data_IF_797504385993
#
_entry.id   IF_797504385993
#
_cell.length_a   1.000
_cell.length_b   1.000
_cell.length_c   1.000
_cell.angle_alpha   90.00
_cell.angle_beta   90.00
_cell.angle_gamma   90.00
#
_symmetry.space_group_name_H-M   'P 1'
#
loop_
_entity.id
_entity.type
_entity.pdbx_description
1 polymer ?
#
# COMPACT_ATOMS: atom_id res chain seq x y z
N UNK A 1 -26.77 -10.13 -32.07
CA UNK A 1 -25.28 -10.97 -32.04
C UNK A 1 -24.76 -9.77 -31.47
N UNK A 2 -24.44 -10.44 -29.99
CA UNK A 2 -23.52 -9.37 -28.64
C UNK A 2 -22.53 -9.70 -28.83
N UNK A 3 -21.22 -8.79 -28.83
CA UNK A 3 -20.17 -8.36 -28.36
C UNK A 3 -20.26 -8.41 -27.11
N UNK A 4 -19.27 -9.77 -26.82
CA UNK A 4 -19.02 -10.03 -25.12
C UNK A 4 -17.16 -9.32 -25.22
N UNK A 5 -17.44 -8.23 -24.57
CA UNK A 5 -16.13 -7.35 -24.24
C UNK A 5 -15.27 -8.16 -23.02
N UNK A 6 -14.41 -9.08 -23.47
CA UNK A 6 -13.74 -9.72 -22.11
C UNK A 6 -12.89 -8.82 -21.72
N UNK A 7 -12.89 -8.62 -19.68
CA UNK A 7 -11.94 -7.70 -19.13
C UNK A 7 -10.07 -8.17 -19.94
N UNK A 8 -9.68 -7.14 -19.99
CA UNK A 8 -8.21 -7.28 -20.50
C UNK A 8 -7.71 -7.70 -19.06
N UNK A 9 -7.20 -9.23 -19.46
CA UNK A 9 -6.19 -10.09 -18.94
C UNK A 9 -5.03 -9.19 -18.69
N UNK A 10 -4.88 -9.52 -16.83
CA UNK A 10 -3.58 -9.01 -16.58
C UNK A 10 -2.17 -9.45 -17.40
N UNK A 11 -1.80 -8.70 -18.16
CA UNK A 11 -0.51 -9.33 -19.08
C UNK A 11 0.65 -9.46 -18.21
N UNK A 12 0.78 -10.39 -18.04
CA UNK A 12 1.89 -10.99 -17.46
C UNK A 12 3.59 -10.91 -17.41
N UNK A 13 3.62 -9.47 -18.12
CA UNK A 13 4.81 -8.99 -18.21
C UNK A 13 5.39 -8.63 -16.55
N UNK A 14 6.26 -9.74 -16.71
CA UNK A 14 6.67 -9.53 -15.20
C UNK A 14 8.17 -8.55 -15.12
N UNK A 15 7.94 -7.53 -14.94
CA UNK A 15 8.71 -5.88 -15.45
C UNK A 15 7.80 -5.33 -13.79
N UNK A 16 9.43 -5.10 -13.10
CA UNK A 16 8.49 -4.56 -11.88
C UNK A 16 9.18 -3.30 -11.50
N UNK A 17 8.38 -2.30 -11.89
CA UNK A 17 8.63 -0.97 -11.58
C UNK A 17 8.88 -0.64 -10.47
N UNK A 18 10.45 0.64 -10.71
CA UNK A 18 10.61 0.91 -9.29
C UNK A 18 10.92 2.39 -9.31
N UNK A 19 10.30 3.35 -8.24
CA UNK A 19 10.50 4.92 -8.71
C UNK A 19 11.76 5.03 -7.12
N UNK A 20 12.61 5.41 -7.48
CA UNK A 20 13.29 5.92 -6.52
C UNK A 20 13.83 7.40 -6.66
N UNK A 21 14.25 7.93 -4.94
CA UNK A 21 14.82 9.38 -4.70
C UNK A 21 15.98 9.43 -4.30
N UNK A 22 16.61 10.80 -4.73
CA UNK A 22 18.16 10.59 -4.55
C UNK A 22 18.42 11.19 -2.85
N UNK A 23 19.19 10.25 -2.41
CA UNK A 23 19.12 10.69 -0.84
C UNK A 23 20.36 10.90 -0.35
N UNK A 24 20.94 11.76 -1.12
CA UNK A 24 22.60 12.43 -0.72
C UNK A 24 21.85 13.81 -0.26
N UNK A 25 23.00 14.40 1.13
CA UNK A 25 22.83 15.28 1.78
C UNK A 25 22.27 16.75 1.05
N UNK A 26 23.24 16.98 -0.19
CA UNK A 26 23.27 17.20 -0.79
C UNK A 26 22.71 16.75 -2.30
N UNK A 27 21.45 16.72 -3.20
CA UNK A 27 21.49 15.95 -4.27
C UNK A 27 21.78 16.33 -5.90
N UNK A 28 22.16 17.58 -5.66
CA UNK A 28 22.77 18.14 -7.06
C UNK A 28 24.19 18.04 -7.05
N UNK A 29 24.28 17.93 -5.80
CA UNK A 29 26.32 17.98 -5.45
C UNK A 29 27.02 16.85 -7.21
N UNK A 30 27.77 17.48 -7.76
CA UNK A 30 28.63 16.71 -9.27
C UNK A 30 29.81 16.02 -8.44
N UNK A 31 30.04 16.21 -7.62
CA UNK A 31 31.38 15.67 -6.91
C UNK A 31 31.06 14.17 -6.27
N UNK A 32 30.04 14.39 -5.51
CA UNK A 32 29.27 13.16 -4.37
C UNK A 32 28.83 11.86 -5.34
N UNK A 33 28.62 10.51 -5.34
CA UNK A 33 28.49 9.52 -5.94
C UNK A 33 26.55 9.40 -5.73
N UNK A 34 25.91 9.64 -6.72
CA UNK A 34 24.37 9.46 -6.08
C UNK A 34 23.94 8.47 -5.44
N UNK A 35 23.59 8.59 -4.25
CA UNK A 35 22.56 7.36 -3.18
C UNK A 35 21.06 7.42 -3.69
N UNK A 36 20.83 6.49 -3.91
CA UNK A 36 19.00 6.07 -4.46
C UNK A 36 18.66 5.77 -3.10
N UNK A 37 17.73 5.74 -2.90
CA UNK A 37 16.24 5.55 -1.73
C UNK A 37 15.40 4.99 -2.43
N UNK A 38 14.46 4.12 -1.77
CA UNK A 38 13.01 3.61 -2.49
C UNK A 38 12.03 4.36 -1.47
N UNK A 39 10.72 4.33 -2.33
CA UNK A 39 9.79 4.54 -1.92
C UNK A 39 9.28 3.50 -1.15
N UNK A 40 8.37 3.49 -0.70
CA UNK A 40 7.42 2.71 0.18
C UNK A 40 6.69 1.96 -1.10
N UNK A 41 6.10 0.78 -0.75
CA UNK A 41 4.96 0.07 -1.64
C UNK A 41 3.75 1.03 -1.97
N UNK A 42 3.66 1.66 -1.53
CA UNK A 42 1.96 2.58 -1.33
C UNK A 42 2.64 3.94 -2.08
N UNK A 43 3.63 4.42 -1.74
CA UNK A 43 4.31 5.71 -2.66
C UNK A 43 4.55 4.79 -4.07
N UNK A 44 5.50 3.90 -4.57
CA UNK A 44 5.51 3.92 -5.66
C UNK A 44 4.33 3.22 -6.40
N UNK A 45 3.37 2.84 -5.88
CA UNK A 45 1.90 2.36 -6.04
C UNK A 45 1.37 3.90 -6.79
N UNK A 46 1.71 4.49 -5.97
CA UNK A 46 0.78 5.71 -6.52
C UNK A 46 1.29 7.03 -7.64
N UNK A 47 2.63 6.83 -7.70
CA UNK A 47 3.43 7.26 -8.51
C UNK A 47 3.28 6.94 -9.67
N UNK A 48 3.19 5.09 -10.08
CA UNK A 48 3.33 4.48 -11.31
C UNK A 48 2.15 4.87 -11.67
N UNK A 49 0.72 4.83 -10.89
CA UNK A 49 -0.30 4.92 -11.42
C UNK A 49 -0.53 6.25 -12.01
N UNK A 50 -0.57 7.36 -11.35
CA UNK A 50 -0.56 8.81 -11.73
C UNK A 50 0.72 8.83 -13.06
N UNK A 51 1.87 8.19 -13.17
CA UNK A 51 2.93 8.05 -14.14
C UNK A 51 1.92 7.38 -15.67
N UNK A 52 1.24 6.42 -15.22
CA UNK A 52 0.93 5.53 -16.32
C UNK A 52 -1.01 6.81 -16.61
N UNK A 53 -1.43 7.21 -15.81
CA UNK A 53 -2.64 7.83 -16.34
C UNK A 53 -2.13 9.28 -17.13
N UNK A 54 -0.71 9.35 -17.01
CA UNK A 54 -0.55 10.62 -17.79
C UNK A 54 -0.19 11.71 -16.77
N UNK A 55 -0.69 12.11 -15.94
CA UNK A 55 -0.43 13.02 -14.94
C UNK A 55 0.60 13.52 -14.84
N UNK A 56 0.39 15.24 -14.52
CA UNK A 56 1.45 16.33 -14.75
C UNK A 56 2.19 15.89 -13.12
N UNK A 57 1.73 15.54 -11.97
CA UNK A 57 2.50 15.09 -11.00
C UNK A 57 1.66 14.42 -10.06
N UNK A 58 2.31 13.03 -9.21
CA UNK A 58 1.63 12.73 -8.52
C UNK A 58 1.89 12.91 -6.92
N UNK A 59 0.67 13.15 -5.94
CA UNK A 59 0.48 13.69 -5.06
C UNK A 59 0.61 12.49 -3.62
N UNK A 60 1.83 13.12 -2.62
CA UNK A 60 1.67 12.45 -1.37
C UNK A 60 1.56 13.25 -0.56
N UNK A 61 1.84 12.78 1.11
CA UNK A 61 1.74 13.13 2.09
C UNK A 61 2.31 14.46 2.19
N UNK A 62 3.80 14.09 2.16
CA UNK A 62 4.76 15.17 2.49
C UNK A 62 5.36 15.84 1.79
N UNK A 63 5.43 15.40 0.36
CA UNK A 63 5.71 16.04 -0.84
C UNK A 63 5.20 15.54 -2.29
N UNK A 64 5.41 16.22 -3.44
CA UNK A 64 4.66 15.65 -4.89
C UNK A 64 5.76 15.56 -5.58
N UNK A 65 5.08 14.56 -6.54
CA UNK A 65 6.28 14.04 -7.31
C UNK A 65 6.10 15.10 -9.00
N UNK A 66 6.92 16.08 -9.55
CA UNK A 66 6.61 16.25 -10.75
C UNK A 66 7.48 15.32 -11.33
N UNK A 67 6.55 14.49 -12.83
CA UNK A 67 7.22 14.19 -13.54
C UNK A 67 7.75 14.73 -15.13
N UNK A 68 7.39 16.24 -15.02
CA UNK A 68 8.22 17.08 -16.30
C UNK A 68 9.71 17.25 -15.51
N UNK A 69 10.02 17.78 -14.54
CA UNK A 69 11.44 18.57 -13.92
C UNK A 69 11.78 17.01 -13.50
N UNK A 70 11.25 15.74 -13.14
CA UNK A 70 11.74 14.63 -12.66
C UNK A 70 12.01 14.85 -11.13
N UNK A 71 11.29 15.65 -10.65
CA UNK A 71 11.66 15.90 -9.34
C UNK A 71 10.92 15.39 -8.39
N UNK A 72 11.20 15.26 -7.24
CA UNK A 72 10.12 15.46 -5.47
C UNK A 72 10.54 16.64 -5.09
N UNK A 73 9.37 17.45 -4.63
CA UNK A 73 9.60 18.65 -3.78
C UNK A 73 8.95 18.21 -2.89
N UNK A 74 9.22 18.80 -1.53
CA UNK A 74 8.09 18.95 -0.56
C UNK A 74 7.61 19.95 -0.54
N UNK A 75 5.74 19.37 0.30
CA UNK A 75 4.88 20.30 0.02
C UNK A 75 5.01 21.50 0.84
N UNK A 76 5.72 21.90 2.17
CA UNK A 76 6.03 22.62 2.65
C UNK A 76 7.27 23.27 2.31
N UNK A 77 8.16 22.99 1.41
CA UNK A 77 9.40 23.83 1.04
C UNK A 77 9.66 23.85 0.02
N UNK A 78 9.06 24.68 -0.65
CA UNK A 78 9.52 24.35 -2.12
C UNK A 78 11.35 24.46 -2.56
N UNK A 79 12.13 24.88 -1.56
CA UNK A 79 13.51 24.91 -2.10
C UNK A 79 14.13 22.90 -1.49
N UNK A 80 13.20 21.96 -0.58
CA UNK A 80 13.43 20.81 -0.58
C UNK A 80 13.38 20.05 -1.72
N UNK A 81 14.19 19.62 -2.87
CA UNK A 81 13.70 19.52 -3.94
C UNK A 81 14.71 18.02 -3.80
N UNK A 82 14.57 16.80 -4.20
CA UNK A 82 15.45 15.87 -5.08
C UNK A 82 14.95 15.78 -6.34
N UNK A 83 16.08 15.02 -6.79
CA UNK A 83 16.08 14.14 -8.35
C UNK A 83 15.64 13.01 -8.23
N UNK A 84 14.26 12.39 -9.03
CA UNK A 84 13.95 10.91 -8.85
C UNK A 84 13.97 10.37 -10.33
N UNK A 85 13.84 9.04 -9.73
CA UNK A 85 14.78 8.12 -11.30
C UNK A 85 12.86 6.89 -11.08
N UNK A 86 12.55 6.58 -12.98
CA UNK A 86 11.88 5.21 -13.25
C UNK A 86 12.86 3.84 -13.25
N UNK A 87 12.89 3.09 -12.39
CA UNK A 87 13.67 2.12 -13.06
C UNK A 87 12.85 0.60 -13.11
N UNK A 88 12.75 0.04 -14.46
CA UNK A 88 11.83 -1.10 -14.74
C UNK A 88 13.27 -2.03 -15.09
N UNK A 89 12.85 -3.46 -13.38
CA UNK A 89 13.57 -4.15 -13.38
C UNK A 89 13.05 -5.66 -14.22
N UNK A 90 13.45 -6.24 -14.93
CA UNK A 90 13.21 -7.83 -14.88
C UNK A 90 13.19 -8.65 -13.55
N UNK A 91 12.47 -9.39 -13.84
CA UNK A 91 12.44 -10.96 -12.45
C UNK A 91 13.28 -11.09 -11.91
N UNK A 92 14.55 -11.11 -12.59
CA UNK A 92 15.83 -11.87 -12.83
C UNK A 92 16.87 -10.62 -11.89
N UNK A 93 16.26 -9.68 -11.69
CA UNK A 93 16.84 -8.58 -11.29
C UNK A 93 16.52 -8.21 -9.55
N UNK A 94 15.47 -8.98 -9.28
CA UNK A 94 14.76 -9.32 -7.93
C UNK A 94 15.66 -8.73 -6.76
N UNK A 95 15.90 -7.42 -6.13
CA UNK A 95 16.54 -7.83 -4.55
C UNK A 95 15.03 -7.89 -3.46
N UNK A 96 15.52 -9.42 -3.12
CA UNK A 96 14.59 -9.63 -2.06
C UNK A 96 15.04 -8.24 -1.08
N UNK A 97 13.65 -7.79 -0.53
CA UNK A 97 13.97 -6.77 0.79
C UNK A 97 14.26 -7.17 1.74
N UNK A 98 15.78 -7.31 2.36
CA UNK A 98 16.24 -8.08 3.48
C UNK A 98 15.18 -7.77 4.63
N UNK A 99 14.93 -6.60 5.11
CA UNK A 99 14.15 -6.26 6.30
C UNK A 99 13.08 -7.05 6.14
N UNK A 100 12.56 -7.01 5.50
CA UNK A 100 10.97 -8.36 5.74
C UNK A 100 11.48 -9.57 6.26
N UNK A 101 13.02 -9.98 6.29
CA UNK A 101 13.66 -11.45 6.28
C UNK A 101 14.14 -10.71 7.46
N UNK A 102 14.44 -10.33 8.06
CA UNK A 102 15.10 -9.63 9.41
C UNK A 102 14.11 -10.55 10.09
N UNK A 103 14.47 -11.18 11.03
CA UNK A 103 14.00 -11.72 12.57
C UNK A 103 13.50 -10.72 12.93
N UNK A 104 11.97 -9.90 12.77
CA UNK A 104 11.14 -9.70 14.21
C UNK A 104 11.38 -10.89 14.92
N UNK A 105 11.80 -10.82 16.51
CA UNK A 105 11.66 -11.60 17.13
C UNK A 105 10.30 -11.99 17.40
N UNK A 106 9.61 -13.00 16.71
CA UNK A 106 8.72 -13.88 17.11
C UNK A 106 9.60 -15.10 17.90
N UNK A 107 9.67 -14.67 19.58
CA UNK A 107 10.51 -15.37 20.11
C UNK A 107 9.64 -16.86 20.14
N UNK A 108 11.12 -17.74 19.55
CA UNK A 108 11.19 -19.12 18.79
C UNK A 108 10.09 -19.79 20.32
N UNK A 109 10.23 -19.75 21.15
CA UNK A 109 9.12 -19.96 22.42
C UNK A 109 8.00 -19.48 22.70
N UNK A 110 7.40 -18.51 21.85
CA UNK A 110 6.47 -17.76 22.74
C UNK A 110 5.39 -18.03 21.22
N UNK A 111 4.31 -19.14 21.59
CA UNK A 111 3.14 -19.49 20.60
C UNK A 111 2.10 -18.11 21.16
N UNK A 112 1.50 -17.33 19.76
CA UNK A 112 0.50 -16.45 19.96
C UNK A 112 -0.71 -16.93 20.32
N UNK A 113 -1.04 -18.19 20.61
CA UNK A 113 -2.03 -19.07 21.52
C UNK A 113 -2.17 -18.96 22.78
N UNK A 114 -0.85 -18.36 23.90
CA UNK A 114 -0.81 -18.37 24.73
C UNK A 114 -0.70 -16.85 25.66
N UNK A 115 -0.83 -15.73 24.45
CA UNK A 115 -1.22 -14.56 25.04
C UNK A 115 -2.74 -14.19 25.34
N UNK A 116 -3.10 -14.71 24.59
CA UNK A 116 -4.49 -14.52 24.33
C UNK A 116 -5.27 -15.98 24.19
N UNK A 117 -6.69 -15.98 25.26
CA UNK A 117 -6.91 -17.62 24.96
C UNK A 117 -7.92 -18.05 24.05
N UNK A 118 -8.71 -18.31 23.62
CA UNK A 118 -9.15 -19.24 22.62
C UNK A 118 -9.64 -17.99 21.38
N UNK A 119 -9.71 -16.86 22.08
CA UNK A 119 -10.77 -15.79 21.01
C UNK A 119 -9.24 -14.84 21.04
N UNK A 120 -8.58 -13.92 20.46
CA UNK A 120 -8.25 -12.36 20.52
C UNK A 120 -9.11 -11.55 21.32
N UNK A 121 -8.44 -10.70 22.62
CA UNK A 121 -9.27 -9.66 23.12
C UNK A 121 -9.46 -8.77 21.91
N UNK A 122 -8.65 -8.46 21.18
CA UNK A 122 -8.85 -7.59 19.30
C UNK A 122 -9.96 -8.00 18.71
N UNK A 123 -10.66 -9.32 18.89
CA UNK A 123 -11.84 -9.91 18.09
C UNK A 123 -12.61 -10.12 19.22
N UNK A 124 -12.59 -9.56 19.74
CA UNK A 124 -13.87 -9.67 21.16
C UNK A 124 -13.72 -7.86 20.97
N UNK A 125 -13.30 -7.07 21.05
CA UNK A 125 -13.81 -5.48 20.82
C UNK A 125 -13.92 -5.68 19.51
N UNK A 126 -13.32 -5.75 18.48
CA UNK A 126 -13.85 -5.42 16.70
C UNK A 126 -15.89 -6.42 16.94
N UNK A 127 -15.82 -7.43 17.35
CA UNK A 127 -16.71 -8.05 17.54
C UNK A 127 -18.30 -6.94 18.25
N UNK A 128 -17.51 -6.25 19.00
CA UNK A 128 -18.34 -5.62 20.21
C UNK A 128 -18.58 -4.08 19.44
N UNK A 129 -17.42 -3.50 18.75
CA UNK A 129 -17.89 -2.49 17.98
C UNK A 129 -18.84 -1.83 16.65
N UNK A 130 -18.54 -3.58 16.28
CA UNK A 130 -19.16 -3.72 15.01
C UNK A 130 -20.51 -4.23 15.46
N UNK A 131 -20.95 -4.59 16.64
CA UNK A 131 -22.07 -4.85 17.32
C UNK A 131 -22.53 -6.48 16.25
N UNK A 132 -21.68 -7.09 16.50
CA UNK A 132 -21.92 -8.69 15.59
C UNK A 132 -21.72 -9.69 16.84
N UNK A 133 -22.98 -10.94 16.66
CA UNK A 133 -22.99 -11.66 16.84
C UNK A 133 -21.87 -13.06 17.29
N UNK A 134 -21.53 -13.86 18.04
CA UNK A 134 -20.47 -14.89 17.99
C UNK A 134 -20.70 -15.48 16.77
N UNK A 135 -21.44 -15.84 16.11
CA UNK A 135 -21.86 -16.70 14.75
C UNK A 135 -21.39 -15.65 13.84
N UNK A 136 -21.44 -14.31 13.45
CA UNK A 136 -21.50 -13.42 12.47
C UNK A 136 -19.95 -13.38 11.64
N UNK A 137 -19.70 -14.63 11.38
CA UNK A 137 -18.71 -15.02 10.96
C UNK A 137 -18.74 -14.11 9.31
N UNK A 138 -17.85 -13.63 8.68
CA UNK A 138 -18.15 -13.30 6.97
C UNK A 138 -18.21 -14.92 5.86
N UNK A 139 -17.56 -16.11 6.70
CA UNK A 139 -17.82 -16.83 6.00
C UNK A 139 -18.91 -17.54 5.97
N UNK A 140 -19.67 -17.39 6.83
CA UNK A 140 -20.99 -17.72 7.41
C UNK A 140 -22.23 -17.03 6.55
N UNK A 141 -21.90 -15.82 6.81
CA UNK A 141 -22.54 -14.44 6.17
C UNK A 141 -21.89 -13.86 5.42
N UNK A 142 -22.04 -13.81 3.96
CA UNK A 142 -21.24 -13.65 3.09
C UNK A 142 -21.84 -11.45 2.51
N UNK A 143 -23.36 -11.50 3.07
CA UNK A 143 -23.98 -10.44 2.63
C UNK A 143 -23.38 -9.26 3.85
N UNK A 144 -22.89 -9.71 4.73
CA UNK A 144 -22.29 -8.62 5.61
C UNK A 144 -20.88 -8.00 5.16
N UNK A 145 -20.11 -8.79 4.52
CA UNK A 145 -18.53 -8.57 3.92
C UNK A 145 -18.88 -6.88 3.42
N UNK A 146 -19.51 -6.24 2.43
CA UNK A 146 -19.44 -4.93 1.85
C UNK A 146 -19.70 -4.05 3.23
N UNK A 147 -20.29 -4.58 4.29
CA UNK A 147 -20.25 -3.60 5.44
C UNK A 147 -19.22 -3.56 6.51
N UNK A 148 -18.37 -4.72 6.42
CA UNK A 148 -17.06 -5.19 6.65
C UNK A 148 -16.06 -4.35 6.17
N UNK A 149 -15.75 -4.08 4.96
CA UNK A 149 -15.30 -3.93 4.12
C UNK A 149 -15.11 -2.09 4.59
N UNK A 150 -16.26 -1.93 4.35
CA UNK A 150 -16.58 -0.06 4.48
C UNK A 150 -15.57 0.55 5.77
N UNK A 151 -16.12 -0.14 6.63
CA UNK A 151 -15.92 0.14 7.98
C UNK A 151 -14.60 0.03 8.05
N UNK A 152 -13.83 -1.40 7.87
CA UNK A 152 -11.81 -1.73 7.78
C UNK A 152 -11.75 0.02 6.75
N UNK A 153 -11.81 0.34 5.65
CA UNK A 153 -11.91 1.38 4.88
C UNK A 153 -11.57 2.17 5.62
N UNK A 154 -12.81 2.90 6.38
CA UNK A 154 -12.95 4.24 7.11
C UNK A 154 -11.63 4.15 8.31
N UNK A 155 -11.58 2.70 9.24
CA UNK A 155 -10.49 3.16 9.82
C UNK A 155 -9.04 2.90 9.63
N UNK A 156 -8.99 2.54 8.69
CA UNK A 156 -7.51 3.17 7.85
C UNK A 156 -7.49 4.16 7.31
N UNK A 157 -8.90 5.06 6.79
CA UNK A 157 -8.57 6.49 6.79
C UNK A 157 -8.17 7.20 8.12
N UNK A 158 -8.98 7.11 8.84
CA UNK A 158 -8.75 7.76 10.10
C UNK A 158 -7.41 7.94 10.79
N UNK A 159 -7.50 6.18 10.95
CA UNK A 159 -5.91 6.04 11.55
C UNK A 159 -4.46 6.93 10.34
N UNK A 160 -4.87 6.73 9.55
CA UNK A 160 -3.77 7.39 8.07
C UNK A 160 -4.08 8.87 8.76
N UNK A 161 -4.92 9.53 9.02
CA UNK A 161 -4.94 10.96 9.40
C UNK A 161 -3.92 11.16 10.41
N UNK A 162 -4.51 10.74 11.40
CA UNK A 162 -3.90 10.87 13.07
C UNK A 162 -1.97 10.38 12.89
N UNK A 163 -1.92 9.61 12.06
CA UNK A 163 -0.48 10.00 11.91
C UNK A 163 0.17 10.71 10.74
N UNK A 164 -0.48 10.88 10.23
CA UNK A 164 -0.26 12.00 8.87
C UNK A 164 0.09 11.25 7.13
N UNK A 165 -0.48 9.85 7.16
CA UNK A 165 -0.46 9.26 6.03
C UNK A 165 -1.16 8.94 5.43
N UNK A 166 -2.13 10.32 5.03
CA UNK A 166 -3.70 10.15 4.67
C UNK A 166 -3.54 9.71 2.93
N UNK A 167 -2.79 10.29 2.61
CA UNK A 167 -3.09 9.54 0.77
C UNK A 167 -2.15 8.37 0.61
N UNK A 168 -1.66 7.49 1.76
CA UNK A 168 -1.40 6.25 1.33
C UNK A 168 -2.38 4.99 2.17
N UNK A 169 -3.41 5.91 3.49
CA UNK A 169 -4.09 5.44 3.51
C UNK A 169 -6.03 5.35 2.82
N UNK A 170 -5.78 6.50 2.22
CA UNK A 170 -6.88 7.03 0.96
C UNK A 170 -7.03 5.58 0.03
N UNK A 171 -5.40 5.54 -0.63
CA UNK A 171 -4.97 4.40 -1.50
C UNK A 171 -4.95 3.37 -0.98
N UNK A 172 -4.88 2.67 0.05
CA UNK A 172 -4.99 1.34 1.07
C UNK A 172 -6.78 1.55 0.77
N UNK A 173 -7.53 1.87 1.47
CA UNK A 173 -8.91 2.04 1.77
C UNK A 173 -9.71 2.04 0.31
N UNK A 174 -9.44 2.56 -0.88
CA UNK A 174 -9.61 2.36 -2.28
C UNK A 174 -9.69 0.91 -2.97
N UNK A 175 -8.32 0.12 -2.73
CA UNK A 175 -8.05 -1.44 -3.05
C UNK A 175 -8.99 -1.91 -2.32
N UNK A 176 -8.97 -1.93 -1.18
CA UNK A 176 -10.24 -2.94 -0.45
C UNK A 176 -11.57 -2.42 -0.82
N UNK A 177 -12.50 -1.46 -1.15
CA UNK A 177 -13.20 -1.27 -1.42
C UNK A 177 -13.19 -1.66 -3.53
N UNK A 178 -12.44 -1.95 -3.57
CA UNK A 178 -12.46 -2.60 -5.19
C UNK A 178 -12.95 -3.88 -4.79
N UNK A 179 -12.39 -4.35 -3.73
CA UNK A 179 -13.20 -6.06 -3.77
C UNK A 179 -14.04 -6.13 -3.02
N UNK A 180 -14.86 -5.30 -2.29
CA UNK A 180 -16.06 -5.41 -1.42
C UNK A 180 -17.23 -5.98 -1.85
N UNK A 181 -17.33 -6.33 -3.25
CA UNK A 181 -18.26 -7.58 -3.79
C UNK A 181 -17.86 -8.44 -4.55
N UNK A 182 -16.55 -8.69 -4.47
CA UNK A 182 -16.07 -9.80 -4.92
C UNK A 182 -15.86 -10.87 -3.81
N UNK A 183 -16.42 -11.44 -2.49
CA UNK A 183 -16.22 -12.13 -1.23
C UNK A 183 -15.00 -11.70 -0.50
N UNK A 184 -15.20 -13.03 -0.01
CA UNK A 184 -14.09 -12.41 1.16
C UNK A 184 -13.04 -13.18 0.98
N UNK A 185 -12.08 -13.83 0.51
CA UNK A 185 -11.35 -14.59 -0.47
C UNK A 185 -10.61 -13.39 -1.33
N UNK A 186 -11.30 -13.01 -1.93
CA UNK A 186 -10.82 -11.44 -2.72
C UNK A 186 -10.25 -10.40 -1.96
N UNK A 187 -11.15 -10.08 -0.96
CA UNK A 187 -10.53 -9.34 0.13
C UNK A 187 -9.51 -9.59 0.52
N UNK A 188 -9.25 -10.99 1.15
CA UNK A 188 -8.11 -11.58 1.71
C UNK A 188 -6.76 -11.12 1.21
N UNK A 189 -6.99 -11.77 -0.44
CA UNK A 189 -5.71 -11.88 -1.10
C UNK A 189 -5.46 -9.96 -1.06
N UNK A 190 -6.31 -9.12 -1.18
CA UNK A 190 -5.71 -7.81 -0.70
C UNK A 190 -4.91 -7.16 0.30
N UNK A 191 -5.37 -8.33 1.56
CA UNK A 191 -4.63 -7.81 2.57
C UNK A 191 -3.65 -9.22 3.35
N UNK A 192 -3.37 -9.91 2.42
CA UNK A 192 -2.38 -10.90 2.81
C UNK A 192 -0.91 -11.35 2.18
#
# INVERSE_FOLDING_TARGET
MAYSVLPPTLNNSLKTVEWMWQSNPNPFSKSERATWSHYSDLENLIIEEAFQDKQPRAQLDDYFIDFKSNLQISNTDDHKQRPIKRVVRKREDKHLREARFMDLPVSSGRSFGDQYGWVSPFVIEVRRDLKLEPGDLPSKKPNMIPMLVEKAARGIIEEGQSIGKKCEAEKLAKMLREKKNAGIEEVWKCCA
#
